data_IF_369666770908
#
_entry.id   IF_369666770908
#
_cell.length_a   1.000
_cell.length_b   1.000
_cell.length_c   1.000
_cell.angle_alpha   90.00
_cell.angle_beta   90.00
_cell.angle_gamma   90.00
#
_symmetry.space_group_name_H-M   'P 1'
#
loop_
_entity.id
_entity.type
_entity.pdbx_description
1 polymer ?
#
# COMPACT_ATOMS: atom_id res chain seq x y z
N UNK A 1 -11.40 -19.11 14.57
CA UNK A 1 -10.45 -19.13 13.69
C UNK A 1 -10.66 -18.17 12.11
N UNK A 2 -10.99 -17.10 11.83
CA UNK A 2 -11.31 -16.80 10.68
C UNK A 2 -11.39 -15.18 10.86
N UNK A 3 -11.28 -14.71 9.50
CA UNK A 3 -11.68 -13.33 8.81
C UNK A 3 -10.95 -12.37 9.18
N UNK A 4 -9.68 -11.91 9.32
CA UNK A 4 -8.94 -10.93 9.42
C UNK A 4 -7.76 -11.34 8.09
N UNK A 5 -6.82 -12.11 7.99
CA UNK A 5 -5.97 -12.50 7.77
C UNK A 5 -6.18 -13.01 5.85
N UNK A 6 -7.36 -13.16 5.75
CA UNK A 6 -8.29 -13.35 4.24
C UNK A 6 -8.31 -11.85 3.47
N UNK A 7 -8.59 -11.04 4.37
CA UNK A 7 -9.06 -9.92 3.96
C UNK A 7 -7.72 -9.44 3.34
N UNK A 8 -6.29 -9.21 4.39
CA UNK A 8 -4.97 -8.41 4.05
C UNK A 8 -4.49 -9.17 2.90
N UNK A 9 -4.41 -10.95 2.88
CA UNK A 9 -3.95 -11.56 1.62
C UNK A 9 -4.53 -11.22 0.73
N UNK A 10 -6.11 -11.05 0.18
CA UNK A 10 -7.16 -10.44 -0.58
C UNK A 10 -5.91 -8.96 -1.44
N UNK A 11 -6.26 -8.36 -0.22
CA UNK A 11 -5.44 -6.66 -1.26
C UNK A 11 -3.69 -7.16 -1.09
N UNK A 12 -3.13 -8.20 -0.60
CA UNK A 12 -1.64 -8.13 -1.03
C UNK A 12 -1.60 -8.62 -2.16
N UNK A 13 -2.57 -9.62 -2.80
CA UNK A 13 -2.50 -10.37 -3.86
C UNK A 13 -2.92 -9.43 -5.26
N UNK A 14 -3.66 -8.61 -4.64
CA UNK A 14 -3.99 -7.39 -5.79
C UNK A 14 -2.74 -6.40 -5.82
N UNK A 15 -2.81 -6.05 -4.71
CA UNK A 15 -1.29 -5.53 -4.70
C UNK A 15 0.24 -6.06 -6.20
N UNK A 16 0.21 -7.47 -5.50
CA UNK A 16 0.81 -8.05 -6.67
C UNK A 16 0.68 -7.67 -8.31
N UNK A 17 -0.56 -7.77 -8.16
CA UNK A 17 -1.18 -7.17 -10.05
C UNK A 17 -0.86 -6.38 -10.49
N UNK A 18 -1.13 -5.28 -9.35
CA UNK A 18 -1.30 -4.11 -9.57
C UNK A 18 0.25 -3.69 -9.63
N UNK A 19 1.19 -4.28 -9.41
CA UNK A 19 2.84 -4.18 -9.14
C UNK A 19 3.49 -4.85 -10.66
N UNK A 20 2.79 -6.04 -11.30
CA UNK A 20 2.90 -6.33 -12.43
C UNK A 20 2.51 -5.27 -13.87
N UNK A 21 1.64 -4.87 -13.57
CA UNK A 21 0.81 -4.00 -14.34
C UNK A 21 1.15 -2.83 -14.32
N UNK A 22 1.80 -1.82 -13.59
CA UNK A 22 1.99 -0.84 -13.34
C UNK A 22 3.79 -0.44 -13.14
N UNK A 23 4.16 -1.11 -12.64
CA UNK A 23 5.89 -1.12 -12.44
C UNK A 23 6.31 -2.04 -13.51
N UNK A 24 6.21 -3.11 -13.36
CA UNK A 24 7.12 -3.99 -14.51
C UNK A 24 6.50 -4.07 -15.85
N UNK A 25 5.19 -4.08 -16.66
CA UNK A 25 4.97 -4.03 -17.83
C UNK A 25 4.90 -2.27 -18.24
N UNK A 26 4.05 -2.06 -18.06
CA UNK A 26 4.30 -0.44 -18.42
C UNK A 26 5.01 0.59 -17.78
N UNK A 27 5.89 0.58 -16.98
CA UNK A 27 6.74 1.02 -15.98
C UNK A 27 6.34 2.67 -16.23
N UNK A 28 5.15 2.77 -15.64
CA UNK A 28 4.14 4.23 -15.26
C UNK A 28 4.91 4.57 -14.18
N UNK A 29 5.10 3.55 -12.99
CA UNK A 29 5.97 4.07 -11.80
C UNK A 29 7.06 2.90 -11.37
N UNK A 30 8.35 3.68 -10.42
CA UNK A 30 9.28 3.49 -9.99
C UNK A 30 8.89 1.87 -9.44
N UNK A 31 9.59 0.75 -9.18
CA UNK A 31 10.00 -0.17 -8.37
C UNK A 31 10.34 0.56 -7.11
N UNK A 32 10.91 1.72 -6.97
CA UNK A 32 11.53 1.94 -5.77
C UNK A 32 10.39 3.08 -5.51
N UNK A 33 9.77 3.31 -4.47
CA UNK A 33 8.87 4.25 -4.03
C UNK A 33 9.22 5.73 -3.89
N UNK A 34 8.30 6.41 -4.76
CA UNK A 34 9.15 8.21 -4.97
C UNK A 34 7.47 8.31 -4.68
N UNK A 35 7.17 9.38 -3.45
CA UNK A 35 6.25 10.31 -3.00
C UNK A 35 5.54 11.50 -4.41
N UNK A 36 6.52 11.45 -5.42
CA UNK A 36 6.10 12.59 -6.66
C UNK A 36 5.16 11.49 -7.56
N UNK A 37 5.25 9.90 -7.47
CA UNK A 37 4.48 9.14 -8.54
C UNK A 37 3.28 8.45 -7.96
N UNK A 38 3.44 9.06 -6.48
CA UNK A 38 2.29 7.80 -6.15
C UNK A 38 1.77 8.78 -4.86
N UNK A 39 0.42 9.12 -4.99
CA UNK A 39 -0.71 9.57 -3.53
C UNK A 39 -1.31 8.39 -3.35
N UNK A 40 -1.31 8.01 -2.00
CA UNK A 40 -2.73 7.56 -1.40
C UNK A 40 -3.42 8.01 -0.08
N UNK A 41 -4.72 7.79 -0.71
CA UNK A 41 -5.63 7.88 0.17
C UNK A 41 -6.97 6.91 0.76
N UNK A 42 -7.24 6.70 2.10
CA UNK A 42 -7.88 5.90 2.72
C UNK A 42 -9.18 7.14 3.73
N UNK A 43 -10.23 6.30 3.72
CA UNK A 43 -11.35 6.68 4.63
C UNK A 43 -10.44 6.54 5.86
N UNK A 44 -10.85 7.09 6.74
CA UNK A 44 -10.19 6.84 8.37
C UNK A 44 -11.36 6.06 9.06
N UNK A 45 -10.97 4.74 8.64
CA UNK A 45 -11.92 3.17 9.42
C UNK A 45 -10.74 2.52 9.73
N UNK A 46 -10.24 1.64 10.33
CA UNK A 46 -9.31 0.62 10.50
C UNK A 46 -9.16 -0.12 9.06
N UNK A 47 -10.71 -0.87 9.19
CA UNK A 47 -10.70 -2.19 8.01
C UNK A 47 -9.83 -1.52 6.42
N UNK A 48 -10.06 0.28 6.19
CA UNK A 48 -9.73 0.66 5.02
C UNK A 48 -8.05 0.75 5.25
N UNK A 49 -7.63 1.65 6.07
CA UNK A 49 -6.25 1.56 6.57
C UNK A 49 -5.40 0.09 6.62
N UNK A 50 -5.74 -0.99 6.96
CA UNK A 50 -5.37 -2.28 6.73
C UNK A 50 -5.32 -2.99 5.54
N UNK A 51 -6.74 -2.45 4.53
CA UNK A 51 -6.76 -2.75 3.25
C UNK A 51 -5.45 -1.78 2.03
N UNK A 52 -5.93 -0.79 2.44
CA UNK A 52 -4.67 0.05 1.79
C UNK A 52 -3.01 -0.45 2.12
N UNK A 53 -2.67 -0.36 3.25
CA UNK A 53 -1.62 -1.01 3.84
C UNK A 53 -0.95 -2.43 3.42
N UNK A 54 -1.48 -3.67 3.37
CA UNK A 54 -1.78 -4.42 2.84
C UNK A 54 -1.82 -4.68 1.05
N UNK A 55 -2.49 -3.55 0.36
CA UNK A 55 -1.65 -3.85 -1.23
C UNK A 55 -0.64 -3.58 -1.43
N UNK A 56 -0.50 -2.37 -0.26
CA UNK A 56 1.25 -1.23 -0.95
C UNK A 56 2.17 -2.10 -0.38
N UNK A 57 1.77 -3.61 0.39
CA UNK A 57 3.02 -4.45 1.03
C UNK A 57 2.97 -5.69 -0.49
N UNK A 58 1.86 -5.53 -1.01
CA UNK A 58 1.68 -6.64 -2.14
C UNK A 58 2.56 -5.29 -3.52
N UNK A 59 2.35 -4.12 -3.38
CA UNK A 59 2.61 -3.69 -4.65
C UNK A 59 4.15 -2.63 -4.43
N UNK A 60 4.45 -2.81 -3.85
CA UNK A 60 6.02 -2.28 -3.44
C UNK A 60 6.56 -3.59 -2.92
N UNK A 61 6.09 -5.08 -2.92
CA UNK A 61 7.01 -6.08 -2.63
C UNK A 61 8.19 -6.01 -3.28
N UNK A 62 9.76 -6.13 -2.07
CA UNK A 62 10.80 -6.74 -3.23
C UNK A 62 11.43 -5.56 -3.29
N UNK A 63 10.68 -4.12 -2.87
CA UNK A 63 12.00 -2.64 -2.89
C UNK A 63 12.76 -2.94 -2.18
N UNK A 64 14.13 -2.43 -2.97
CA UNK A 64 15.30 -1.96 -2.67
C UNK A 64 15.95 -0.75 -2.32
N UNK A 65 16.29 -0.52 -1.26
CA UNK A 65 16.81 1.10 -0.90
C UNK A 65 15.92 1.95 -0.86
N UNK A 66 14.78 1.50 0.28
CA UNK A 66 14.04 2.44 -0.14
C UNK A 66 13.08 1.98 1.74
N UNK A 67 14.34 1.76 2.44
CA UNK A 67 13.87 0.60 3.87
C UNK A 67 15.57 1.20 4.33
N UNK A 68 15.62 1.33 5.69
CA UNK A 68 16.50 1.16 6.19
C UNK A 68 17.03 -0.56 6.45
N UNK A 69 18.73 -0.83 6.30
CA UNK A 69 18.99 -2.29 6.83
C UNK A 69 19.47 -2.53 7.97
N UNK A 70 18.54 -2.31 8.89
CA UNK A 70 18.90 -2.63 10.30
C UNK A 70 18.01 -3.83 11.16
N UNK A 71 18.86 -4.29 11.94
CA UNK A 71 17.90 -5.73 12.23
C UNK A 71 16.80 -5.71 12.63
N UNK A 72 16.19 -4.89 13.16
CA UNK A 72 14.93 -4.01 13.67
C UNK A 72 14.09 -3.93 12.71
N UNK A 73 14.86 -3.66 11.74
CA UNK A 73 13.47 -3.25 10.84
C UNK A 73 12.67 -4.54 10.02
N UNK A 74 11.38 -4.33 10.19
CA UNK A 74 10.56 -5.29 8.98
C UNK A 74 11.57 -5.71 7.74
N UNK A 75 11.52 -6.60 7.46
CA UNK A 75 12.35 -7.37 6.24
C UNK A 75 11.27 -6.86 4.77
N UNK A 76 11.88 -6.46 4.56
CA UNK A 76 11.72 -5.83 2.89
C UNK A 76 10.50 -5.03 3.40
N UNK A 77 10.21 -4.32 4.21
CA UNK A 77 9.26 -3.27 4.57
C UNK A 77 9.55 -1.75 3.67
N UNK A 78 8.75 -1.04 2.54
CA UNK A 78 9.00 -0.02 2.50
C UNK A 78 7.39 0.99 3.19
N UNK A 79 8.26 1.48 3.92
CA UNK A 79 6.87 2.93 4.59
C UNK A 79 6.45 4.14 3.20
N UNK A 80 5.18 3.70 3.22
CA UNK A 80 4.28 4.56 2.18
C UNK A 80 3.15 5.03 2.91
N UNK A 81 2.82 6.45 2.87
CA UNK A 81 2.24 6.87 3.46
C UNK A 81 0.81 6.88 3.14
N UNK A 82 -0.41 6.34 3.53
CA UNK A 82 -1.75 6.87 3.23
C UNK A 82 -2.38 7.99 4.29
N UNK A 83 -2.42 8.53 3.15
CA UNK A 83 -3.43 9.99 4.01
C UNK A 83 -4.90 9.59 4.18
N UNK A 84 -4.96 9.85 5.05
CA UNK A 84 -6.57 10.17 5.71
C UNK A 84 -7.36 11.69 5.49
N UNK A 85 -8.50 11.70 5.29
CA UNK A 85 -9.90 12.35 5.55
C UNK A 85 -10.70 12.03 6.62
N UNK A 86 -10.88 12.92 7.70
CA UNK A 86 -12.28 12.43 8.18
C UNK A 86 -13.45 11.91 7.37
N UNK A 87 -14.22 11.34 7.67
CA UNK A 87 -15.43 11.01 6.77
C UNK A 87 -16.52 12.20 6.74
N UNK A 88 -16.58 13.14 7.97
CA UNK A 88 -16.86 14.58 7.88
C UNK A 88 -16.35 15.58 7.32
N UNK A 89 -15.47 15.39 6.19
CA UNK A 89 -14.53 16.34 5.63
C UNK A 89 -14.08 15.31 4.35
N UNK A 90 -14.46 14.70 4.04
CA UNK A 90 -13.96 13.39 2.74
C UNK A 90 -15.24 14.04 1.23
N UNK A 91 -14.52 14.93 0.38
CA UNK A 91 -14.76 15.33 -0.68
C UNK A 91 -15.14 14.49 -1.54
N UNK A 92 -14.55 13.17 -1.53
CA UNK A 92 -14.59 11.81 -2.80
C UNK A 92 -15.23 10.63 -1.99
N UNK A 93 -15.32 10.51 -0.72
CA UNK A 93 -16.05 9.05 -0.29
C UNK A 93 -17.09 9.21 0.57
N UNK A 94 -17.72 10.99 0.88
CA UNK A 94 -18.94 11.15 1.51
C UNK A 94 -19.75 10.60 1.00
N UNK A 95 -21.47 10.57 1.64
CA UNK A 95 -22.50 10.18 1.34
C UNK A 95 -22.87 11.05 -0.06
#
# INVERSE_FOLDING_TARGET
>A
MGRVDSGMWQHYRQGLKLKHEYIIKNKLVSSKYDPDQIFVQSTDVHRTLASAYSNLAGFYSSSTGTYPNEAAWPSHWTPVPVHTTPLSQDPVNGP
#
